data_IF_699283077186
#
_entry.id   IF_699283077186
#
_cell.length_a   1.000
_cell.length_b   1.000
_cell.length_c   1.000
_cell.angle_alpha   90.00
_cell.angle_beta   90.00
_cell.angle_gamma   90.00
#
_symmetry.space_group_name_H-M   'P 1'
#
loop_
_entity.id
_entity.type
_entity.pdbx_description
1 polymer ?
#
# COMPACT_ATOMS: atom_id res chain seq x y z
N UNK A 1 18.43 -6.57 5.41
CA UNK A 1 17.51 -6.18 6.03
C UNK A 1 16.35 -7.41 4.82
N UNK A 2 16.50 -7.08 3.82
CA UNK A 2 15.55 -7.79 2.46
C UNK A 2 15.89 -9.32 2.14
N UNK A 3 17.08 -9.60 2.32
CA UNK A 3 17.86 -10.90 2.59
C UNK A 3 17.06 -12.67 3.78
N UNK A 4 16.59 -11.40 4.90
CA UNK A 4 16.23 -11.71 5.65
C UNK A 4 14.39 -11.99 5.56
N UNK A 5 13.85 -10.74 4.88
CA UNK A 5 12.53 -10.81 4.04
C UNK A 5 12.25 -11.90 3.13
N UNK A 6 13.28 -12.03 2.32
CA UNK A 6 13.28 -13.29 1.39
C UNK A 6 13.33 -14.55 1.97
N UNK A 7 13.97 -14.56 2.97
CA UNK A 7 14.15 -15.99 3.33
C UNK A 7 12.98 -16.53 4.27
N UNK A 8 12.39 -15.28 5.39
CA UNK A 8 10.85 -15.16 5.47
C UNK A 8 9.70 -15.35 4.81
N UNK A 9 9.53 -14.72 3.96
CA UNK A 9 8.77 -15.35 2.77
C UNK A 9 8.42 -16.42 2.15
N UNK A 10 9.73 -16.86 1.84
CA UNK A 10 9.58 -18.55 1.58
C UNK A 10 9.18 -19.08 2.15
N UNK A 11 9.83 -18.97 3.73
CA UNK A 11 9.33 -19.77 4.83
C UNK A 11 7.70 -19.72 5.08
N UNK A 12 7.45 -18.80 4.94
CA UNK A 12 5.54 -18.21 4.75
C UNK A 12 4.69 -18.95 4.00
N UNK A 13 5.34 -19.03 2.63
CA UNK A 13 4.95 -19.49 1.67
C UNK A 13 4.94 -21.34 1.51
N UNK A 14 5.77 -21.71 1.87
CA UNK A 14 6.04 -22.82 1.99
C UNK A 14 5.40 -23.44 3.10
N UNK A 15 5.10 -22.85 4.40
CA UNK A 15 3.99 -23.56 5.60
C UNK A 15 2.87 -23.11 4.97
N UNK A 16 2.65 -22.06 4.39
CA UNK A 16 0.72 -22.34 4.12
C UNK A 16 0.86 -23.18 2.90
N UNK A 17 1.49 -23.76 1.91
CA UNK A 17 1.46 -25.26 1.02
C UNK A 17 1.66 -26.41 2.22
N UNK A 18 2.00 -26.31 3.37
CA UNK A 18 2.41 -27.48 3.82
C UNK A 18 1.19 -28.67 4.08
N UNK A 19 -0.04 -28.13 4.10
CA UNK A 19 -0.83 -28.66 3.59
C UNK A 19 -1.51 -28.72 2.41
N UNK A 20 -1.64 -29.83 1.74
CA UNK A 20 -2.16 -29.76 0.28
C UNK A 20 -3.75 -29.42 0.49
N UNK A 21 -4.62 -29.17 -0.62
CA UNK A 21 -6.18 -28.69 -0.36
C UNK A 21 -6.68 -29.68 -0.11
N UNK A 22 -6.43 -30.72 -0.08
CA UNK A 22 -7.05 -32.33 -0.40
C UNK A 22 -6.86 -32.95 0.92
N UNK A 23 -6.11 -32.68 1.76
CA UNK A 23 -5.31 -33.16 3.17
C UNK A 23 -6.45 -33.61 3.98
N UNK A 24 -7.39 -32.58 4.40
CA UNK A 24 -8.67 -33.01 5.09
C UNK A 24 -9.72 -33.87 4.34
N UNK A 25 -9.77 -34.90 4.98
CA UNK A 25 -10.67 -36.19 4.41
C UNK A 25 -12.43 -36.15 5.25
N UNK A 26 -11.58 -35.31 6.64
CA UNK A 26 -13.15 -35.64 8.11
C UNK A 26 -14.02 -36.73 7.79
N UNK A 27 -13.17 -38.21 7.80
CA UNK A 27 -14.30 -39.18 7.41
C UNK A 27 -14.45 -40.02 8.73
N UNK A 28 -15.76 -39.61 9.17
CA UNK A 28 -16.29 -39.45 10.35
C UNK A 28 -16.87 -41.07 10.62
N UNK A 29 -16.17 -42.17 9.66
CA UNK A 29 -16.33 -43.47 9.88
C UNK A 29 -15.04 -44.09 10.23
N UNK A 30 -14.37 -43.82 10.00
CA UNK A 30 -12.77 -44.30 10.68
C UNK A 30 -12.06 -43.53 11.94
N UNK A 31 -12.68 -42.26 11.61
CA UNK A 31 -12.23 -40.96 12.66
C UNK A 31 -10.78 -40.58 12.59
N UNK A 32 -11.01 -40.46 10.72
CA UNK A 32 -9.58 -40.20 10.10
C UNK A 32 -9.89 -38.59 10.03
N UNK A 33 -9.16 -37.63 10.43
CA UNK A 33 -9.48 -36.40 10.04
C UNK A 33 -8.77 -35.87 8.85
N UNK A 34 -7.90 -35.85 8.58
CA UNK A 34 -6.37 -35.51 7.66
C UNK A 34 -5.82 -36.68 7.32
N UNK A 35 -5.19 -36.71 5.79
CA UNK A 35 -4.36 -37.70 5.27
C UNK A 35 -3.30 -37.50 5.54
N UNK A 36 -2.01 -38.24 6.36
CA UNK A 36 -0.58 -37.85 6.94
C UNK A 36 0.06 -37.18 5.49
N UNK A 37 -0.10 -38.90 3.96
CA UNK A 37 0.68 -38.48 2.83
C UNK A 37 0.41 -37.03 2.23
N UNK A 38 -0.31 -36.14 2.81
CA UNK A 38 -0.74 -35.10 2.00
C UNK A 38 -0.01 -33.92 3.02
N UNK A 39 0.54 -34.13 4.22
CA UNK A 39 0.87 -32.82 4.94
C UNK A 39 2.72 -33.58 4.98
N UNK A 40 3.22 -32.15 4.47
CA UNK A 40 4.97 -31.56 4.27
C UNK A 40 5.28 -31.00 5.29
N UNK A 41 6.29 -31.48 6.23
CA UNK A 41 7.70 -30.78 6.78
C UNK A 41 8.24 -30.10 6.10
N UNK A 42 8.97 -29.03 6.13
CA UNK A 42 9.57 -28.12 5.95
C UNK A 42 10.53 -28.32 5.82
N UNK A 43 11.32 -28.69 7.22
CA UNK A 43 12.51 -29.14 7.82
C UNK A 43 13.42 -27.84 7.32
N UNK A 44 13.27 -26.65 7.15
CA UNK A 44 14.07 -25.57 6.56
C UNK A 44 15.08 -24.93 7.72
N UNK A 45 16.15 -25.25 7.00
CA UNK A 45 17.45 -24.76 8.08
C UNK A 45 18.44 -23.00 7.35
N UNK A 46 17.84 -22.62 7.95
CA UNK A 46 18.51 -21.02 6.84
C UNK A 46 19.27 -20.09 7.26
N UNK A 47 19.61 -19.04 7.05
CA UNK A 47 21.10 -17.82 7.15
C UNK A 47 20.08 -17.33 8.68
N UNK A 48 18.76 -17.64 8.57
CA UNK A 48 18.03 -16.23 9.49
C UNK A 48 17.19 -17.00 10.12
N UNK A 49 16.69 -18.15 9.85
CA UNK A 49 16.13 -19.51 10.34
C UNK A 49 15.60 -20.57 10.81
N UNK A 50 15.37 -21.23 10.94
CA UNK A 50 15.31 -22.67 11.51
C UNK A 50 13.71 -23.15 11.77
N UNK A 51 13.26 -23.68 11.29
CA UNK A 51 11.37 -24.26 11.26
C UNK A 51 11.24 -25.43 10.26
N UNK A 52 10.64 -26.57 11.30
CA UNK A 52 10.16 -27.62 11.32
C UNK A 52 9.17 -27.33 10.27
N UNK A 53 8.22 -27.24 10.63
CA UNK A 53 6.99 -27.10 9.98
C UNK A 53 5.41 -28.52 10.31
N UNK A 54 5.02 -28.97 9.62
CA UNK A 54 4.27 -28.24 9.22
C UNK A 54 3.38 -27.24 9.71
N UNK A 55 2.46 -26.21 9.44
CA UNK A 55 1.58 -25.54 10.11
C UNK A 55 0.55 -26.83 10.84
N UNK A 56 -0.38 -26.06 11.91
CA UNK A 56 -1.54 -26.70 12.51
C UNK A 56 -2.90 -26.61 12.01
N UNK A 57 -2.93 -25.83 10.86
CA UNK A 57 -4.61 -25.57 10.23
C UNK A 57 -4.25 -25.72 8.47
N UNK A 58 -5.09 -25.87 7.99
CA UNK A 58 -5.01 -26.50 6.72
C UNK A 58 -5.00 -25.23 5.57
N UNK A 59 -4.30 -25.52 4.22
CA UNK A 59 -4.35 -24.94 3.37
C UNK A 59 -5.66 -23.25 3.23
N UNK A 60 -5.26 -22.53 3.02
CA UNK A 60 -6.71 -21.71 2.69
C UNK A 60 -7.17 -21.87 1.07
N UNK A 61 -8.33 -21.70 1.19
CA UNK A 61 -9.49 -21.66 -0.36
C UNK A 61 -8.38 -20.98 -0.96
N UNK A 62 -8.14 -19.70 -0.96
CA UNK A 62 -6.95 -19.18 -1.63
C UNK A 62 -5.94 -19.27 -1.61
N UNK A 63 -5.31 -20.25 -1.03
CA UNK A 63 -3.73 -20.99 -1.23
C UNK A 63 -3.19 -19.90 -0.62
N UNK A 64 -2.64 -18.56 -0.54
CA UNK A 64 -2.20 -17.91 0.38
C UNK A 64 -2.69 -16.52 0.24
N UNK A 65 -2.74 -15.91 1.46
CA UNK A 65 -3.24 -14.39 1.65
C UNK A 65 -2.55 -13.71 0.56
N UNK A 66 -2.91 -12.72 -0.29
CA UNK A 66 -2.49 -11.30 -0.76
C UNK A 66 -1.10 -10.87 -0.41
N UNK A 67 -0.33 -11.21 -1.07
CA UNK A 67 0.77 -10.63 -0.66
C UNK A 67 0.99 -8.74 -1.33
N UNK A 68 1.33 -7.93 0.13
CA UNK A 68 1.19 -6.47 -0.06
C UNK A 68 2.53 -6.19 0.38
N UNK A 69 3.05 -5.38 -0.32
CA UNK A 69 4.21 -4.55 0.24
C UNK A 69 3.75 -3.44 0.00
N UNK A 70 4.95 -2.01 0.60
CA UNK A 70 4.92 -0.89 1.03
C UNK A 70 6.05 0.10 0.57
N UNK A 71 7.12 -0.54 0.69
CA UNK A 71 8.54 -0.23 0.41
C UNK A 71 8.70 0.51 -1.03
N UNK A 72 9.36 2.09 -1.12
CA UNK A 72 9.68 2.50 -2.28
C UNK A 72 11.22 2.74 -1.88
N UNK A 73 12.10 2.07 -1.56
CA UNK A 73 13.62 2.31 -1.68
C UNK A 73 13.88 1.36 -2.57
N UNK A 74 15.20 1.48 -3.29
CA UNK A 74 15.14 0.65 -4.36
C UNK A 74 15.18 -0.64 -4.16
N UNK A 75 16.25 -1.12 -3.01
CA UNK A 75 15.97 -2.89 -2.31
C UNK A 75 14.59 -2.82 -2.37
N UNK A 76 13.80 -1.53 -1.45
CA UNK A 76 12.11 -2.59 -1.57
C UNK A 76 11.13 -2.11 -2.82
N UNK A 77 11.68 -1.58 -3.95
CA UNK A 77 10.92 -1.90 -5.40
C UNK A 77 11.61 -3.21 -5.99
N UNK A 78 13.09 -3.26 -5.51
CA UNK A 78 13.67 -4.88 -6.15
C UNK A 78 12.49 -5.69 -5.19
N UNK A 79 12.20 -6.44 -4.25
CA UNK A 79 11.49 -7.08 -3.30
C UNK A 79 9.96 -7.19 -3.45
N UNK A 80 9.65 -6.07 -4.17
CA UNK A 80 8.04 -5.88 -4.51
C UNK A 80 8.18 -6.62 -5.58
N UNK A 81 8.66 -6.20 -6.82
CA UNK A 81 8.85 -6.73 -7.60
C UNK A 81 9.20 -8.44 -7.93
N UNK A 82 9.95 -8.56 -7.32
CA UNK A 82 10.44 -10.11 -6.94
C UNK A 82 8.82 -10.92 -6.43
N UNK A 83 8.09 -10.34 -5.84
CA UNK A 83 7.18 -11.05 -4.35
C UNK A 83 5.64 -10.76 -4.17
N UNK A 84 5.45 -9.00 -4.48
CA UNK A 84 4.59 -8.61 -4.24
C UNK A 84 3.65 -8.76 -5.27
N UNK A 85 2.01 -8.72 -4.86
CA UNK A 85 1.01 -9.33 -5.84
C UNK A 85 0.21 -7.53 -5.87
N UNK A 86 0.49 -6.60 -4.45
CA UNK A 86 -0.47 -5.23 -4.36
C UNK A 86 1.09 -4.39 -3.72
N UNK A 87 0.95 -3.46 -4.66
CA UNK A 87 1.89 -2.16 -3.57
C UNK A 87 1.39 -0.96 -3.12
N UNK A 88 0.92 -0.90 -2.03
CA UNK A 88 0.41 0.47 -1.44
C UNK A 88 1.71 1.36 -1.56
N UNK A 89 1.55 2.58 -2.24
CA UNK A 89 2.74 3.58 -2.25
C UNK A 89 2.04 5.47 -1.93
N UNK A 90 2.61 6.28 -2.08
CA UNK A 90 2.38 7.61 -1.36
C UNK A 90 3.08 8.38 -2.34
N UNK A 91 1.79 8.86 -3.20
CA UNK A 91 2.66 9.86 -4.06
C UNK A 91 1.73 10.94 -4.06
N UNK A 92 2.12 12.30 -4.30
CA UNK A 92 1.73 13.38 -4.60
C UNK A 92 1.37 13.78 -6.11
N UNK A 93 1.60 13.70 -6.50
CA UNK A 93 1.36 13.79 -8.25
C UNK A 93 1.61 13.00 -9.32
N UNK A 94 0.80 13.13 -10.18
CA UNK A 94 0.43 12.19 -11.69
C UNK A 94 2.03 11.55 -11.72
N UNK A 95 2.77 12.57 -11.90
CA UNK A 95 4.29 12.13 -12.68
C UNK A 95 5.22 11.41 -12.40
N UNK A 96 5.06 11.24 -10.59
CA UNK A 96 5.41 10.38 -9.55
C UNK A 96 5.11 9.23 -9.55
N UNK A 97 3.63 9.04 -9.66
CA UNK A 97 3.03 7.98 -9.50
C UNK A 97 3.13 7.25 -11.10
N UNK A 98 3.45 8.04 -11.93
CA UNK A 98 3.78 7.31 -13.37
C UNK A 98 5.19 6.83 -13.19
N UNK A 99 5.97 7.49 -12.77
CA UNK A 99 7.66 7.01 -13.08
C UNK A 99 7.79 5.56 -12.07
N UNK A 100 7.12 5.44 -10.83
CA UNK A 100 7.18 4.66 -10.16
C UNK A 100 6.49 3.43 -10.59
N UNK A 101 5.21 3.83 -10.96
CA UNK A 101 4.31 2.31 -12.04
C UNK A 101 5.41 1.90 -12.52
N UNK A 102 5.90 2.65 -13.51
CA UNK A 102 6.46 2.48 -15.04
C UNK A 102 7.56 1.30 -14.54
N UNK A 103 8.20 1.98 -13.70
CA UNK A 103 9.66 1.34 -12.69
C UNK A 103 9.72 0.11 -12.31
N UNK A 104 8.43 -0.16 -11.50
CA UNK A 104 7.84 -1.34 -10.96
C UNK A 104 7.74 -2.21 -12.01
N UNK A 105 6.92 -1.91 -12.75
CA UNK A 105 6.33 -3.08 -14.20
C UNK A 105 7.66 -3.89 -14.72
N UNK A 106 8.54 -2.73 -14.92
CA UNK A 106 9.63 -2.67 -15.71
C UNK A 106 10.46 -3.80 -15.20
N UNK A 107 10.88 -4.24 -13.28
CA UNK A 107 11.48 -4.12 -12.38
C UNK A 107 10.85 -6.08 -12.56
N UNK A 108 9.61 -6.07 -11.86
CA UNK A 108 8.68 -7.21 -12.50
C UNK A 108 9.05 -7.83 -13.31
N UNK A 109 9.22 -7.12 -15.00
CA UNK A 109 9.30 -7.98 -15.67
C UNK A 109 11.04 -8.24 -15.75
N UNK A 110 11.82 -7.78 -15.64
CA UNK A 110 12.96 -8.30 -15.44
C UNK A 110 13.24 -9.72 -14.41
N UNK A 111 12.53 -9.56 -13.63
CA UNK A 111 12.29 -10.30 -12.34
C UNK A 111 11.21 -11.98 -12.93
N UNK A 112 11.48 -11.83 -14.07
CA UNK A 112 10.63 -12.89 -14.97
C UNK A 112 9.26 -13.37 -14.57
N UNK A 113 8.62 -12.22 -13.92
CA UNK A 113 7.29 -12.26 -13.58
C UNK A 113 6.74 -11.47 -14.48
N UNK A 114 5.03 -11.71 -14.31
CA UNK A 114 3.78 -11.10 -15.19
C UNK A 114 3.86 -9.76 -14.55
N UNK A 115 4.04 -9.00 -15.18
CA UNK A 115 3.87 -6.99 -14.93
C UNK A 115 2.53 -7.15 -14.04
N UNK A 116 1.38 -7.72 -14.81
CA UNK A 116 0.10 -7.11 -14.78
C UNK A 116 -0.54 -8.12 -13.27
N UNK A 117 0.45 -8.61 -12.76
CA UNK A 117 0.49 -9.70 -11.92
C UNK A 117 0.66 -9.22 -10.28
N UNK A 118 0.68 -7.81 -10.85
CA UNK A 118 1.31 -6.41 -9.71
C UNK A 118 0.83 -5.67 -9.40
N UNK A 119 -0.22 -5.09 -8.65
CA UNK A 119 -1.14 -4.13 -8.68
C UNK A 119 -0.55 -2.78 -8.03
N UNK A 120 -0.80 -1.73 -8.50
CA UNK A 120 -0.19 -0.66 -7.91
C UNK A 120 -1.12 0.30 -7.53
N UNK A 121 -1.50 0.33 -5.76
CA UNK A 121 -2.62 1.12 -5.61
C UNK A 121 -1.92 2.69 -4.31
N UNK A 122 -1.65 3.78 -4.92
CA UNK A 122 -1.68 4.99 -4.67
C UNK A 122 -2.79 5.08 -3.21
N UNK A 123 -2.38 5.63 -2.32
CA UNK A 123 -3.10 6.37 -1.57
C UNK A 123 -3.63 7.57 -1.69
N UNK A 124 -4.97 8.00 -1.64
CA UNK A 124 -6.06 8.85 -2.11
C UNK A 124 -6.61 9.62 -0.80
N UNK A 125 -6.53 11.04 -0.60
CA UNK A 125 -7.48 11.56 0.58
C UNK A 125 -8.17 12.09 0.05
N UNK A 126 -9.28 11.65 -0.18
CA UNK A 126 -10.32 12.81 -1.08
C UNK A 126 -11.22 13.32 0.33
N UNK A 127 -11.05 14.98 -0.19
CA UNK A 127 -12.13 15.91 0.69
C UNK A 127 -13.56 16.01 -0.89
N UNK A 128 -14.46 15.35 -0.05
CA UNK A 128 -15.44 15.92 -1.24
C UNK A 128 -16.32 16.93 -1.01
N UNK A 129 -16.74 17.81 -1.93
CA UNK A 129 -18.23 18.45 -0.94
C UNK A 129 -18.89 18.95 -2.35
N UNK A 130 -20.09 19.13 -2.52
CA UNK A 130 -21.12 18.92 -3.47
C UNK A 130 -20.74 20.03 -4.83
N UNK A 131 -19.66 21.14 -4.17
CA UNK A 131 -19.10 22.11 -4.95
C UNK A 131 -17.66 22.17 -4.14
N UNK A 132 -16.81 22.85 -5.23
CA UNK A 132 -15.41 22.89 -4.61
C UNK A 132 -15.49 23.62 -3.50
N UNK A 133 -16.14 25.12 -3.36
CA UNK A 133 -15.88 25.54 -2.37
C UNK A 133 -16.25 24.88 -0.98
N UNK A 134 -17.56 23.95 -1.21
CA UNK A 134 -17.84 22.97 0.27
C UNK A 134 -16.84 22.02 0.67
N UNK A 135 -16.02 21.26 -0.80
CA UNK A 135 -14.94 20.71 0.07
C UNK A 135 -13.14 21.23 0.23
N UNK A 136 -13.17 22.55 0.05
CA UNK A 136 -12.31 23.44 0.63
C UNK A 136 -12.38 23.81 1.63
N UNK A 137 -13.66 24.17 2.19
CA UNK A 137 -14.13 24.46 3.64
C UNK A 137 -14.04 23.35 4.29
N UNK A 138 -14.27 21.85 3.77
CA UNK A 138 -14.32 21.19 4.41
C UNK A 138 -12.73 20.63 5.07
N UNK A 139 -11.98 20.82 3.69
CA UNK A 139 -10.46 20.44 3.90
C UNK A 139 -9.67 21.15 4.91
N UNK A 140 -10.37 22.47 4.82
CA UNK A 140 -9.91 23.62 5.95
C UNK A 140 -9.99 23.45 7.28
N UNK A 141 -11.73 23.05 7.58
CA UNK A 141 -12.36 22.36 8.51
C UNK A 141 -10.91 20.91 9.51
N UNK A 142 -10.79 20.27 8.70
CA UNK A 142 -9.88 19.31 9.05
C UNK A 142 -8.83 19.92 9.58
N UNK A 143 -8.12 20.92 8.61
CA UNK A 143 -6.78 21.47 9.01
C UNK A 143 -7.02 22.24 10.48
N UNK A 144 -8.13 22.77 10.38
CA UNK A 144 -8.03 23.85 11.71
C UNK A 144 -8.18 22.83 13.01
N UNK A 145 -8.30 21.71 13.17
CA UNK A 145 -8.65 20.83 13.50
C UNK A 145 -6.79 20.26 14.41
N UNK A 146 -5.97 20.36 13.63
CA UNK A 146 -4.99 19.91 13.71
C UNK A 146 -3.70 20.74 14.55
N UNK A 147 -3.42 19.91 15.83
CA UNK A 147 -2.29 20.96 17.07
C UNK A 147 -0.97 20.91 16.38
N UNK A 148 -0.28 22.18 16.23
CA UNK A 148 0.65 22.48 15.47
C UNK A 148 1.86 21.14 16.46
N UNK A 149 2.18 21.11 17.77
CA UNK A 149 2.83 20.67 18.37
C UNK A 149 3.14 18.90 18.06
N UNK A 150 1.64 18.52 17.50
CA UNK A 150 1.56 16.62 17.07
C UNK A 150 2.49 17.28 15.80
N UNK A 151 2.18 17.84 15.25
CA UNK A 151 3.04 18.10 13.42
C UNK A 151 4.55 18.25 13.92
N UNK A 152 4.64 19.34 15.04
CA UNK A 152 6.49 19.66 15.15
C UNK A 152 6.92 18.21 15.67
N UNK A 153 6.67 17.55 16.67
CA UNK A 153 6.88 16.09 17.40
C UNK A 153 7.44 14.73 15.95
N UNK A 154 6.16 15.23 14.69
CA UNK A 154 5.80 13.90 13.84
C UNK A 154 7.49 14.47 13.05
N UNK A 155 7.35 15.65 12.74
CA UNK A 155 8.27 16.17 11.54
C UNK A 155 9.98 16.10 12.40
N UNK A 156 9.99 16.26 13.33
CA UNK A 156 11.24 15.99 14.37
C UNK A 156 11.29 14.41 14.33
N UNK A 157 10.81 13.36 14.61
CA UNK A 157 10.87 12.11 14.38
C UNK A 157 11.17 11.54 12.85
N UNK A 158 10.96 12.50 11.90
CA UNK A 158 10.98 11.87 10.40
C UNK A 158 12.53 12.33 10.45
N UNK A 159 13.08 13.75 10.84
CA UNK A 159 14.11 14.06 10.22
C UNK A 159 15.50 14.18 12.25
N UNK A 160 14.80 12.85 12.62
CA UNK A 160 16.15 12.46 14.08
C UNK A 160 16.24 13.39 14.70
N UNK A 161 15.62 14.73 15.03
CA UNK A 161 15.96 15.85 15.46
C UNK A 161 14.59 16.03 17.16
N UNK A 162 14.94 17.28 17.32
CA UNK A 162 14.08 17.99 18.45
C UNK A 162 12.91 18.59 17.74
N UNK A 163 11.77 18.80 18.30
CA UNK A 163 10.64 19.77 17.72
C UNK A 163 11.24 21.53 18.36
N UNK A 164 11.88 21.31 18.78
CA UNK A 164 12.79 23.14 19.27
C UNK A 164 13.31 23.35 17.91
N UNK A 165 13.39 22.00 17.27
CA UNK A 165 14.78 22.43 16.30
C UNK A 165 13.73 23.85 14.38
N UNK A 166 12.58 23.73 14.83
CA UNK A 166 11.83 23.56 13.77
C UNK A 166 10.89 24.71 13.99
N UNK A 167 10.96 26.49 13.80
CA UNK A 167 10.05 27.25 13.34
C UNK A 167 8.92 27.51 13.04
N UNK A 168 7.51 27.61 12.88
CA UNK A 168 6.57 27.43 12.52
C UNK A 168 6.53 28.00 11.41
N UNK A 169 6.93 29.63 11.29
CA UNK A 169 6.35 30.64 10.21
C UNK A 169 7.44 31.00 9.20
N UNK A 170 8.92 29.69 9.48
CA UNK A 170 9.82 29.94 9.00
C UNK A 170 9.90 28.47 7.67
N UNK A 171 10.82 28.25 6.83
CA UNK A 171 11.20 27.22 5.92
C UNK A 171 11.94 26.26 6.86
N UNK A 172 12.10 25.24 6.45
CA UNK A 172 13.02 23.94 7.04
C UNK A 172 14.32 24.55 6.95
N UNK A 173 14.80 24.51 8.14
CA UNK A 173 16.02 24.65 8.61
C UNK A 173 17.50 24.23 8.08
N UNK A 174 18.14 24.78 7.47
CA UNK A 174 19.05 24.93 6.39
C UNK A 174 19.81 23.10 6.79
N UNK A 175 19.81 22.71 8.08
CA UNK A 175 21.03 21.62 8.59
C UNK A 175 19.91 20.21 7.77
N UNK A 176 18.61 20.83 8.08
CA UNK A 176 17.57 19.55 7.37
C UNK A 176 18.19 19.62 5.80
N UNK A 177 17.64 21.09 5.11
CA UNK A 177 17.91 20.59 3.71
C UNK A 177 19.71 19.84 3.02
N UNK A 178 20.60 20.45 4.16
CA UNK A 178 21.99 19.29 3.95
C UNK A 178 22.11 18.13 4.04
N UNK A 179 21.01 17.67 4.91
CA UNK A 179 21.69 16.42 5.32
C UNK A 179 22.15 15.31 4.45
N UNK A 180 23.02 14.33 4.78
CA UNK A 180 23.14 13.04 4.14
C UNK A 180 22.15 11.97 4.20
N UNK A 181 21.89 11.15 3.52
CA UNK A 181 21.15 10.27 3.33
C UNK A 181 20.86 9.60 4.74
N UNK A 182 19.36 9.27 5.33
CA UNK A 182 18.95 9.19 6.59
C UNK A 182 18.97 7.87 6.42
N UNK A 183 19.28 6.63 7.92
CA UNK A 183 19.57 5.79 7.86
C UNK A 183 17.51 4.84 8.26
N UNK A 184 16.61 5.81 7.62
CA UNK A 184 15.41 5.50 8.36
C UNK A 184 14.36 5.24 6.89
N UNK A 185 13.47 6.09 6.95
CA UNK A 185 12.32 6.52 6.21
C UNK A 185 12.87 7.03 5.29
N UNK A 186 13.95 7.09 4.73
CA UNK A 186 14.84 7.49 3.40
C UNK A 186 13.62 8.23 2.17
N UNK A 187 12.73 7.01 1.93
CA UNK A 187 11.85 7.97 0.73
C UNK A 187 10.79 9.06 1.49
N UNK A 188 10.61 8.91 3.01
CA UNK A 188 9.76 10.28 3.64
C UNK A 188 10.05 11.32 3.50
N UNK A 189 11.60 11.12 4.38
CA UNK A 189 12.13 12.41 4.90
C UNK A 189 12.44 13.30 2.90
N UNK A 190 12.86 12.87 2.18
CA UNK A 190 13.32 13.48 0.59
C UNK A 190 11.53 13.82 0.03
N UNK A 191 10.45 13.25 0.25
CA UNK A 191 9.50 13.32 0.17
C UNK A 191 8.84 15.16 0.62
N UNK A 192 9.41 14.88 1.86
CA UNK A 192 9.00 16.49 2.46
C UNK A 192 10.00 17.41 2.41
N UNK A 193 11.06 17.27 2.22
CA UNK A 193 12.14 18.37 1.65
C UNK A 193 11.61 18.75 0.50
N UNK A 194 11.51 17.13 -0.74
CA UNK A 194 11.47 18.37 -2.14
C UNK A 194 10.34 19.23 -1.87
N UNK A 195 8.83 18.27 -1.24
CA UNK A 195 7.86 19.48 -1.47
C UNK A 195 8.15 20.88 -0.98
N UNK A 196 8.53 21.24 0.26
CA UNK A 196 8.85 22.26 1.25
C UNK A 196 9.74 22.75 0.56
N UNK A 197 10.98 22.25 -0.33
CA UNK A 197 11.55 23.18 -0.54
C UNK A 197 10.54 23.70 -2.50
N UNK A 198 10.22 23.08 -3.51
CA UNK A 198 9.48 23.26 -4.43
C UNK A 198 8.26 24.60 -4.09
N UNK A 199 7.77 24.24 -3.19
CA UNK A 199 6.40 24.71 -3.03
C UNK A 199 6.59 25.69 -1.90
N UNK A 200 8.19 26.48 -1.69
CA UNK A 200 8.85 27.47 -0.91
C UNK A 200 7.59 27.89 0.65
N UNK A 201 7.53 26.03 1.25
CA UNK A 201 6.22 25.33 2.39
C UNK A 201 7.10 26.49 3.38
N UNK A 202 6.65 26.86 4.38
CA UNK A 202 7.01 27.08 5.94
C UNK A 202 6.78 25.86 6.44
N UNK A 203 7.06 25.63 7.67
CA UNK A 203 7.22 24.24 8.80
C UNK A 203 5.73 24.39 8.64
N UNK A 204 5.03 25.19 9.22
CA UNK A 204 3.37 25.30 9.60
C UNK A 204 2.76 24.42 8.16
N UNK A 205 2.95 25.19 6.60
CA UNK A 205 2.33 24.28 5.87
C UNK A 205 2.67 23.25 5.49
N UNK A 206 4.15 22.75 5.61
CA UNK A 206 5.01 21.40 5.91
C UNK A 206 4.18 20.43 6.35
N UNK A 207 3.74 20.68 8.07
CA UNK A 207 2.93 20.03 9.20
C UNK A 207 1.25 19.85 7.98
N UNK A 208 0.70 21.08 8.02
CA UNK A 208 -0.36 21.14 7.20
C UNK A 208 -0.84 19.70 6.41
N UNK A 209 0.26 20.31 5.42
CA UNK A 209 0.13 18.88 4.36
C UNK A 209 0.74 17.60 4.35
N UNK A 210 1.21 17.63 5.47
CA UNK A 210 1.70 16.06 5.93
C UNK A 210 0.95 15.62 6.99
N UNK A 211 0.17 16.25 7.33
CA UNK A 211 -0.75 16.12 8.81
C UNK A 211 -2.30 15.15 7.80
N UNK A 212 -2.65 15.80 6.53
CA UNK A 212 -4.00 15.30 6.10
C UNK A 212 -3.90 13.94 5.31
N UNK A 213 -2.74 14.29 4.20
CA UNK A 213 -2.42 12.53 3.55
C UNK A 213 -1.21 11.74 3.83
N UNK A 214 -0.33 12.21 5.01
CA UNK A 214 0.53 11.77 5.48
C UNK A 214 1.48 11.62 4.07
N UNK A 215 1.91 12.53 3.04
CA UNK A 215 2.57 12.64 1.88
C UNK A 215 1.74 11.20 0.78
N UNK A 216 0.24 11.13 1.28
CA UNK A 216 -0.80 10.29 0.04
C UNK A 216 -1.02 11.87 -0.66
N UNK A 217 -1.63 11.58 -2.01
CA UNK A 217 -2.62 12.50 -2.93
C UNK A 217 -3.43 13.00 -2.19
N UNK A 218 -3.46 14.16 -1.60
CA UNK A 218 -4.91 15.03 -1.31
C UNK A 218 -5.65 15.47 -2.38
N UNK A 219 -6.75 14.85 -2.29
CA UNK A 219 -7.79 15.65 -3.36
C UNK A 219 -8.81 16.26 -3.10
N UNK A 220 -9.02 18.04 -3.62
CA UNK A 220 -10.21 18.34 -2.95
C UNK A 220 -11.10 19.12 -4.02
N UNK A 221 -12.59 18.66 -4.06
CA UNK A 221 -12.83 18.85 -5.46
C UNK A 221 -14.63 18.10 -5.18
N UNK A 222 -15.14 18.26 -6.35
CA UNK A 222 -16.78 17.22 -6.50
C UNK A 222 -16.40 15.69 -6.79
N UNK A 223 -17.69 15.15 -6.57
CA UNK A 223 -17.46 13.60 -6.69
C UNK A 223 -17.06 13.46 -8.64
N UNK A 224 -17.61 14.32 -9.40
CA UNK A 224 -17.21 13.95 -10.72
C UNK A 224 -15.65 14.44 -10.84
N UNK A 225 -14.87 15.49 -10.17
CA UNK A 225 -13.18 15.79 -10.19
C UNK A 225 -12.65 14.59 -9.82
N UNK A 226 -13.03 14.02 -9.10
CA UNK A 226 -12.71 12.91 -7.79
C UNK A 226 -12.46 11.43 -9.01
N UNK A 227 -13.64 11.46 -9.57
CA UNK A 227 -13.96 10.48 -10.14
C UNK A 227 -12.68 10.59 -11.85
N UNK A 228 -12.80 12.16 -12.30
CA UNK A 228 -11.85 11.97 -13.56
C UNK A 228 -10.36 11.93 -13.34
N UNK A 229 -9.83 12.36 -11.81
CA UNK A 229 -8.52 11.96 -11.45
C UNK A 229 -8.56 10.87 -11.53
N UNK A 230 -9.35 9.74 -10.92
CA UNK A 230 -9.08 8.00 -10.54
C UNK A 230 -9.09 7.86 -11.96
N UNK A 231 -9.74 8.19 -13.08
CA UNK A 231 -9.83 8.05 -14.50
C UNK A 231 -8.65 8.26 -15.01
N UNK A 232 -8.11 9.82 -14.51
CA UNK A 232 -6.92 9.90 -15.35
C UNK A 232 -5.69 9.17 -14.89
N UNK A 233 -5.13 8.84 -13.60
CA UNK A 233 -4.34 8.17 -13.26
C UNK A 233 -4.41 6.43 -13.50
N UNK A 234 -5.31 5.67 -13.82
CA UNK A 234 -5.64 4.54 -14.45
C UNK A 234 -5.18 4.40 -15.58
N UNK A 235 -6.06 5.07 -16.51
CA UNK A 235 -6.09 5.23 -17.94
C UNK A 235 -4.62 5.36 -18.31
N UNK A 236 -3.90 6.44 -17.23
CA UNK A 236 -2.02 6.92 -18.11
C UNK A 236 -0.98 6.10 -17.55
N UNK A 237 -1.14 5.17 -16.57
CA UNK A 237 -0.31 3.87 -16.25
C UNK A 237 0.08 4.38 -14.91
N UNK A 238 -0.60 5.29 -14.24
CA UNK A 238 0.26 5.95 -12.66
C UNK A 238 -0.61 4.72 -11.44
N UNK A 239 -1.26 4.14 -11.94
CA UNK A 239 -2.27 3.12 -10.84
C UNK A 239 -2.87 2.04 -11.32
N UNK A 240 -3.32 0.82 -10.50
CA UNK A 240 -3.54 -0.31 -10.79
C UNK A 240 -5.27 -0.11 -10.21
N UNK A 241 -5.35 0.93 -9.51
CA UNK A 241 -6.66 1.18 -8.33
C UNK A 241 -6.51 1.94 -7.18
N UNK A 242 -6.38 2.59 -6.36
CA UNK A 242 -6.33 2.86 -5.15
C UNK A 242 -6.35 2.50 -4.00
N UNK A 243 -5.64 3.14 -3.03
CA UNK A 243 -6.50 2.87 -1.24
C UNK A 243 -7.13 4.59 -0.86
N UNK A 244 -8.45 4.19 -0.96
CA UNK A 244 -9.48 5.48 -0.55
C UNK A 244 -8.75 5.47 0.94
N UNK A 245 -8.01 6.65 1.28
CA UNK A 245 -8.06 7.38 2.86
C UNK A 245 -9.01 8.01 3.47
N UNK A 246 -9.96 7.68 3.42
CA UNK A 246 -11.06 8.56 3.97
C UNK A 246 -10.94 9.85 5.33
N UNK A 247 -10.82 11.10 5.52
CA UNK A 247 -10.52 12.00 5.91
C UNK A 247 -11.32 12.05 7.27
N UNK A 248 -12.30 11.29 7.48
CA UNK A 248 -12.98 10.81 8.52
C UNK A 248 -13.88 9.60 8.05
N UNK A 249 -14.15 8.92 8.91
CA UNK A 249 -15.06 7.79 9.35
C UNK A 249 -16.31 7.66 9.75
N UNK A 250 -17.43 7.32 9.77
CA UNK A 250 -17.77 6.83 8.64
C UNK A 250 -17.85 7.90 7.05
N UNK A 251 -18.56 8.80 7.81
CA UNK A 251 -19.15 9.81 6.55
C UNK A 251 -18.12 9.94 5.51
N UNK A 252 -17.12 10.23 5.48
CA UNK A 252 -15.93 10.80 4.29
C UNK A 252 -15.84 9.55 3.30
N UNK A 253 -16.15 8.03 4.33
CA UNK A 253 -16.14 6.65 3.03
C UNK A 253 -17.56 6.75 2.76
N UNK A 254 -17.96 6.63 3.12
CA UNK A 254 -19.28 6.89 2.44
C UNK A 254 -20.24 8.00 1.12
N UNK A 255 -19.45 9.21 1.76
CA UNK A 255 -19.65 9.99 0.60
C UNK A 255 -19.34 9.42 -0.97
N UNK A 256 -17.61 8.79 -0.49
CA UNK A 256 -17.25 8.30 -2.19
C UNK A 256 -18.30 7.12 -2.05
N UNK A 257 -18.41 6.49 -1.45
CA UNK A 257 -19.12 5.33 -1.95
C UNK A 257 -20.63 5.31 -2.83
N UNK A 258 -21.35 6.76 -2.53
CA UNK A 258 -22.79 6.88 -2.86
C UNK A 258 -22.54 7.69 -3.87
N UNK A 259 -21.18 8.69 -3.91
CA UNK A 259 -21.29 9.72 -4.96
C UNK A 259 -20.26 9.31 -6.58
N UNK A 260 -18.60 9.41 -5.90
CA UNK A 260 -17.74 8.69 -6.57
C UNK A 260 -18.12 7.09 -7.66
N UNK A 261 -17.95 6.63 -6.94
CA UNK A 261 -18.20 5.00 -6.86
C UNK A 261 -19.58 4.44 -8.45
N UNK A 262 -20.82 5.55 -8.49
CA UNK A 262 -21.62 5.05 -9.34
C UNK A 262 -21.05 5.85 -10.59
N UNK A 263 -20.38 6.87 -10.73
CA UNK A 263 -19.81 7.41 -11.47
C UNK A 263 -18.50 6.49 -12.15
N UNK A 264 -17.85 6.12 -11.48
CA UNK A 264 -16.24 4.76 -12.12
C UNK A 264 -17.11 3.95 -12.75
N UNK A 265 -19.02 3.48 -11.94
CA UNK A 265 -19.08 2.07 -12.73
C UNK A 265 -19.33 2.54 -13.84
N UNK A 266 -20.22 3.83 -13.94
CA UNK A 266 -20.72 3.87 -15.34
C UNK A 266 -19.92 4.11 -16.10
N UNK A 267 -18.74 4.56 -15.85
CA UNK A 267 -17.06 4.38 -16.66
C UNK A 267 -16.89 3.06 -17.06
N UNK A 268 -17.44 1.95 -16.43
CA UNK A 268 -16.87 0.69 -16.50
C UNK A 268 -15.23 0.51 -15.97
N UNK A 269 -15.22 1.71 -14.77
CA UNK A 269 -13.97 1.16 -14.17
C UNK A 269 -13.53 0.82 -13.07
N UNK A 270 -15.26 0.31 -12.72
CA UNK A 270 -15.35 -0.52 -11.30
C UNK A 270 -16.43 -1.22 -11.12
N UNK A 271 -16.76 -2.57 -10.89
CA UNK A 271 -17.48 -3.85 -10.87
C UNK A 271 -18.46 -3.53 -10.46
N UNK A 272 -19.49 -3.55 -10.63
CA UNK A 272 -21.04 -4.01 -10.48
C UNK A 272 -21.26 -4.73 -9.29
N UNK A 273 -20.65 -6.18 -9.34
CA UNK A 273 -21.03 -7.50 -8.71
C UNK A 273 -19.84 -7.78 -8.68
N UNK A 274 -19.61 -8.50 -7.26
CA UNK A 274 -18.02 -9.77 -7.05
C UNK A 274 -18.03 -10.95 -7.72
N UNK A 275 -17.42 -11.67 -9.20
CA UNK A 275 -17.79 -12.55 -9.56
C UNK A 275 -16.26 -13.36 -8.78
N UNK A 276 -16.85 -14.71 -8.37
CA UNK A 276 -15.56 -15.27 -7.67
C UNK A 276 -16.01 -15.16 -6.27
N UNK A 277 -15.34 -16.08 -5.45
CA UNK A 277 -15.37 -16.28 -4.21
C UNK A 277 -14.10 -15.89 -3.34
N UNK A 278 -12.97 -15.75 -3.55
CA UNK A 278 -11.80 -15.43 -3.02
C UNK A 278 -11.07 -13.77 -3.12
N UNK A 279 -10.58 -12.97 -2.68
CA UNK A 279 -10.26 -11.81 -2.76
C UNK A 279 -8.69 -11.99 -4.14
N UNK A 280 -8.24 -13.41 -4.22
CA UNK A 280 -7.16 -13.46 -5.03
C UNK A 280 -7.84 -13.27 -6.80
N UNK A 281 -9.08 -14.05 -6.68
CA UNK A 281 -10.16 -13.24 -7.77
C UNK A 281 -10.71 -12.29 -8.10
N UNK A 282 -10.66 -11.94 -6.84
CA UNK A 282 -11.42 -10.39 -7.28
C UNK A 282 -10.24 -9.80 -7.69
N UNK A 283 -8.90 -9.94 -7.62
CA UNK A 283 -7.40 -9.32 -8.15
C UNK A 283 -6.99 -10.24 -9.39
N UNK A 284 -8.03 -10.80 -9.95
CA UNK A 284 -7.31 -11.04 -11.42
C UNK A 284 -6.11 -11.91 -11.22
N UNK A 285 -6.04 -12.53 -9.73
CA UNK A 285 -4.92 -13.38 -9.42
C UNK A 285 -4.77 -14.83 -9.52
N UNK A 286 -4.55 -15.83 -10.22
CA UNK A 286 -4.52 -17.05 -10.08
C UNK A 286 -4.51 -18.03 -8.53
N UNK A 287 -4.86 -18.93 -8.65
CA UNK A 287 -4.75 -19.62 -7.28
C UNK A 287 -3.05 -20.60 -7.47
N UNK A 288 -2.67 -20.06 -6.46
CA UNK A 288 -0.50 -20.28 -6.05
C UNK A 288 -0.64 -21.72 -6.27
N UNK A 289 0.02 -22.20 -6.83
CA UNK A 289 0.10 -24.05 -6.91
C UNK A 289 0.94 -23.97 -6.03
N UNK A 290 0.72 -25.04 -5.15
CA UNK A 290 1.15 -26.11 -3.70
C UNK A 290 2.77 -25.99 -4.40
N UNK A 291 3.65 -25.97 -3.89
CA UNK A 291 5.25 -26.59 -3.85
C UNK A 291 5.17 -27.90 -3.77
N UNK A 292 4.23 -28.38 -3.04
CA UNK A 292 4.71 -30.00 -2.49
C UNK A 292 3.79 -31.03 -3.03
N UNK A 293 2.46 -30.32 -4.05
CA UNK A 293 2.02 -30.99 -4.93
C UNK A 293 3.16 -31.23 -6.42
N UNK A 294 3.11 -32.89 -6.09
CA UNK A 294 4.09 -33.22 -7.01
C UNK A 294 3.16 -33.90 -8.33
#
# INVERSE_FOLDING_TARGET
RYARADEFLHIAKALWDSWESEAVVADKTTGRYADPARLHKLDHRGTHFTVAGPLNVERPPQGYPLLVQAGSSEDGKDFAARHAEAIFTAHQTYERAADFYGDIKARTRAAGRDPDGVIVLPGIVPYIGSTEEEARALAKQFDDLRVPEYGLRQLAAVFETEPSAFELDEPLPDFILARPKLEGSQSRSDLIIELAVREKLTVRQVISRLGGGRGHFEFIGTPDQVADTITAWFEGGAADGFNIMAPALPSGLEVFIEQVLPILRSKGLFREEYEGTTLREHYGLPLPVNQFHV
#
